data_IF_224330915822
#
_entry.id   IF_224330915822
#
_cell.length_a   1.000
_cell.length_b   1.000
_cell.length_c   1.000
_cell.angle_alpha   90.00
_cell.angle_beta   90.00
_cell.angle_gamma   90.00
#
_symmetry.space_group_name_H-M   'P 1'
#
loop_
_entity.id
_entity.type
_entity.pdbx_description
1 polymer ?
#
# COMPACT_ATOMS: atom_id res chain seq x y z
N UNK A 1 -1.36 -44.53 43.00
CA UNK A 1 -0.97 -44.05 42.15
C UNK A 1 -0.54 -42.34 41.95
N UNK A 2 0.88 -42.21 41.58
CA UNK A 2 0.71 -40.64 41.89
C UNK A 2 -0.09 -40.22 40.66
N UNK A 3 -0.42 -38.71 41.65
CA UNK A 3 -1.15 -37.78 40.73
C UNK A 3 -0.46 -36.93 39.72
N UNK A 4 1.26 -37.03 39.49
CA UNK A 4 1.79 -36.89 38.47
C UNK A 4 1.26 -38.14 37.04
N UNK A 5 0.82 -39.30 37.60
CA UNK A 5 0.58 -40.49 36.17
C UNK A 5 -1.07 -39.39 35.88
N UNK A 6 -1.75 -39.30 36.63
CA UNK A 6 -3.00 -38.93 36.10
C UNK A 6 -3.14 -37.53 35.18
N UNK A 7 -2.15 -36.67 35.59
CA UNK A 7 -2.20 -35.48 34.99
C UNK A 7 -1.17 -35.74 33.73
N UNK A 8 -0.26 -36.87 34.06
CA UNK A 8 0.41 -37.29 32.35
C UNK A 8 -0.64 -37.82 31.75
N UNK A 9 -1.58 -38.84 31.73
CA UNK A 9 -2.25 -39.26 31.09
C UNK A 9 -3.38 -38.19 30.92
N UNK A 10 -3.67 -37.23 31.25
CA UNK A 10 -4.87 -36.59 31.09
C UNK A 10 -4.56 -35.43 29.48
N UNK A 11 -2.70 -35.28 30.12
CA UNK A 11 -2.58 -34.72 28.66
C UNK A 11 -2.16 -35.12 27.40
N UNK A 12 -1.55 -36.28 27.62
CA UNK A 12 -1.82 -37.16 26.38
C UNK A 12 -2.99 -37.52 25.83
N UNK A 13 -3.55 -37.59 26.57
CA UNK A 13 -5.48 -38.06 26.16
C UNK A 13 -5.45 -36.63 25.61
N UNK A 14 -5.63 -35.37 25.49
CA UNK A 14 -6.10 -34.17 24.99
C UNK A 14 -5.30 -33.88 23.77
N UNK A 15 -3.38 -34.17 23.69
CA UNK A 15 -3.31 -34.20 22.75
C UNK A 15 -3.71 -35.20 21.41
N UNK A 16 -4.09 -36.25 21.53
CA UNK A 16 -4.50 -37.25 20.69
C UNK A 16 -6.25 -36.79 20.20
N UNK A 17 -6.75 -36.24 21.14
CA UNK A 17 -8.32 -35.37 20.47
C UNK A 17 -8.05 -34.16 19.45
N UNK A 18 -7.21 -33.55 19.24
CA UNK A 18 -6.48 -32.66 18.35
C UNK A 18 -6.18 -32.72 17.16
N UNK A 19 -5.87 -34.11 16.95
CA UNK A 19 -5.42 -34.49 15.42
C UNK A 19 -6.54 -35.28 14.18
N UNK A 20 -7.85 -35.41 15.16
CA UNK A 20 -8.85 -35.92 13.87
C UNK A 20 -9.24 -34.71 13.51
N UNK A 21 -9.14 -33.87 13.00
CA UNK A 21 -9.72 -32.67 12.56
C UNK A 21 -9.15 -31.79 11.04
N UNK A 22 -8.99 -33.20 10.28
CA UNK A 22 -9.03 -33.09 8.79
C UNK A 22 -9.90 -33.49 8.13
N UNK A 23 -11.11 -33.06 8.00
CA UNK A 23 -12.21 -33.55 7.30
C UNK A 23 -11.94 -32.83 5.80
N UNK A 24 -11.68 -34.14 5.24
CA UNK A 24 -11.62 -34.15 3.55
C UNK A 24 -12.78 -33.80 2.86
N UNK A 25 -12.99 -32.40 2.49
CA UNK A 25 -14.03 -32.06 1.37
C UNK A 25 -13.92 -33.24 -0.19
N UNK A 26 -14.65 -34.00 -0.41
CA UNK A 26 -15.06 -34.39 -1.52
C UNK A 26 -15.11 -33.63 -2.91
N UNK A 27 -14.48 -33.82 -3.96
CA UNK A 27 -15.09 -32.51 -5.23
C UNK A 27 -16.19 -33.43 -5.85
N UNK A 28 -17.52 -31.88 -5.43
CA UNK A 28 -18.18 -32.87 -6.74
C UNK A 28 -17.58 -31.96 -8.10
N UNK A 29 -18.43 -32.88 -9.52
CA UNK A 29 -17.30 -32.96 -10.33
C UNK A 29 -18.17 -31.42 -11.07
N UNK A 30 -17.93 -30.61 -11.72
CA UNK A 30 -18.27 -29.67 -12.98
C UNK A 30 -17.70 -29.49 -13.86
N UNK A 31 -18.46 -29.62 -15.20
CA UNK A 31 -18.49 -30.02 -16.50
C UNK A 31 -16.83 -29.13 -17.36
N UNK A 32 -16.26 -29.84 -18.13
CA UNK A 32 -15.45 -29.39 -18.70
C UNK A 32 -15.94 -27.92 -19.84
N UNK A 33 -15.44 -27.33 -19.85
CA UNK A 33 -15.20 -26.47 -21.01
C UNK A 33 -13.68 -25.57 -21.33
N UNK A 34 -12.73 -25.99 -22.22
CA UNK A 34 -12.45 -25.14 -23.15
C UNK A 34 -11.56 -24.25 -22.76
N UNK A 35 -10.17 -24.59 -22.83
CA UNK A 35 -9.20 -23.60 -23.56
C UNK A 35 -8.46 -23.25 -22.98
N UNK A 36 -6.95 -23.09 -22.51
CA UNK A 36 -6.02 -22.53 -22.44
C UNK A 36 -6.07 -20.18 -23.17
N UNK A 37 -6.56 -19.67 -22.24
CA UNK A 37 -5.83 -18.06 -22.48
C UNK A 37 -4.78 -18.01 -21.39
N UNK A 38 -4.03 -17.30 -22.11
CA UNK A 38 -2.81 -16.95 -21.08
C UNK A 38 -3.23 -15.31 -20.27
N UNK A 39 -3.79 -15.07 -19.51
CA UNK A 39 -4.31 -14.37 -18.56
C UNK A 39 -3.07 -14.08 -17.41
N UNK A 40 -2.17 -12.64 -17.41
CA UNK A 40 -1.63 -12.00 -16.66
C UNK A 40 -2.27 -12.48 -15.51
N UNK A 41 -1.22 -12.07 -14.40
CA UNK A 41 -1.66 -12.47 -12.66
C UNK A 41 -2.21 -11.06 -12.23
N UNK A 42 -3.60 -10.73 -12.76
CA UNK A 42 -4.22 -9.88 -11.73
C UNK A 42 -4.07 -10.29 -10.56
N UNK A 43 -3.40 -10.18 -9.32
CA UNK A 43 -3.19 -10.57 -8.20
C UNK A 43 -5.07 -9.57 -7.35
N UNK A 44 -6.10 -10.52 -7.77
CA UNK A 44 -7.31 -10.62 -6.83
C UNK A 44 -6.87 -9.65 -5.30
N UNK A 45 -7.07 -8.22 -5.09
CA UNK A 45 -7.34 -7.61 -4.27
C UNK A 45 -8.45 -8.30 -2.95
N UNK A 46 -8.20 -8.89 -2.02
CA UNK A 46 -9.65 -9.69 -0.93
C UNK A 46 -10.82 -8.90 -1.56
N UNK A 47 -11.95 -9.10 -2.28
CA UNK A 47 -13.62 -8.33 -2.23
C UNK A 47 -13.74 -8.04 -0.83
N UNK A 48 -13.90 -6.58 -1.17
CA UNK A 48 -14.28 -5.89 0.01
C UNK A 48 -13.28 -4.96 0.00
N UNK A 49 -12.59 -4.29 -1.20
CA UNK A 49 -11.86 -2.96 -1.11
C UNK A 49 -12.15 -2.15 -2.16
N UNK A 50 -12.84 -0.92 -1.72
CA UNK A 50 -13.69 0.29 -2.65
C UNK A 50 -12.20 1.01 -3.02
N UNK A 51 -12.34 1.08 -4.44
CA UNK A 51 -10.88 1.31 -5.16
C UNK A 51 -11.17 2.57 -5.01
N UNK A 52 -10.30 3.54 -4.19
CA UNK A 52 -9.74 4.50 -3.76
C UNK A 52 -8.88 4.77 -3.07
N UNK A 53 -8.12 4.21 -1.93
CA UNK A 53 -7.02 3.91 -1.20
C UNK A 53 -6.14 2.67 -0.41
N UNK A 54 -5.85 1.67 -1.34
CA UNK A 54 -5.07 0.66 -1.08
C UNK A 54 -4.10 0.77 -0.40
N UNK A 55 -3.73 -0.24 0.45
CA UNK A 55 -2.10 -0.78 0.94
C UNK A 55 -2.03 -0.03 2.12
N UNK A 56 -0.49 0.71 2.35
CA UNK A 56 0.27 1.01 3.05
C UNK A 56 -1.03 2.48 3.80
N UNK A 57 -0.78 3.63 3.10
CA UNK A 57 -1.79 4.47 2.98
C UNK A 57 -3.30 4.60 3.88
N UNK A 58 -3.98 3.34 2.99
CA UNK A 58 -5.57 3.18 3.47
C UNK A 58 -5.66 3.20 4.59
N UNK A 59 -4.68 1.85 5.17
CA UNK A 59 -4.66 1.11 6.42
C UNK A 59 -4.19 2.27 7.40
N UNK A 60 -2.91 2.66 6.78
CA UNK A 60 -2.41 4.07 7.66
C UNK A 60 -3.60 4.74 8.28
N UNK A 61 -3.87 5.50 7.35
CA UNK A 61 -5.19 6.54 7.78
C UNK A 61 -6.00 6.30 8.33
N UNK A 62 -6.93 5.04 7.72
CA UNK A 62 -7.95 4.00 8.46
C UNK A 62 -7.36 3.64 9.98
N UNK A 63 -6.28 4.04 10.32
CA UNK A 63 -5.70 3.31 11.73
C UNK A 63 -6.03 4.51 12.11
N UNK A 64 -5.63 5.89 11.85
CA UNK A 64 -6.01 6.94 12.43
C UNK A 64 -7.24 7.81 12.46
N UNK A 65 -7.85 7.36 11.81
CA UNK A 65 -9.61 7.86 11.72
C UNK A 65 -10.50 6.52 12.90
N UNK A 66 -9.93 5.62 13.54
CA UNK A 66 -10.75 4.65 14.14
C UNK A 66 -10.53 5.36 15.63
N UNK A 67 -9.28 6.77 15.50
CA UNK A 67 -9.44 7.13 16.89
C UNK A 67 -10.46 7.98 17.18
N UNK A 68 -11.14 8.04 18.52
CA UNK A 68 -12.28 8.35 19.18
C UNK A 68 -13.37 7.99 18.64
N UNK A 69 -13.28 6.38 18.23
CA UNK A 69 -14.51 5.96 18.23
C UNK A 69 -14.73 4.58 18.70
N UNK A 70 -15.59 3.76 18.98
CA UNK A 70 -15.29 3.05 19.48
C UNK A 70 -14.42 1.71 19.04
N UNK A 71 -14.24 1.62 18.06
CA UNK A 71 -13.24 1.02 17.00
C UNK A 71 -11.88 1.54 16.95
N UNK A 72 -11.57 2.24 17.87
CA UNK A 72 -9.91 2.59 18.39
C UNK A 72 -8.83 1.45 18.72
N UNK A 73 -7.88 1.64 17.92
CA UNK A 73 -6.71 0.72 19.15
C UNK A 73 -6.72 0.29 20.16
N UNK A 74 -6.60 -0.81 20.68
CA UNK A 74 -6.72 -1.22 22.32
C UNK A 74 -4.71 -0.95 22.34
N UNK A 75 -4.76 -0.99 23.25
CA UNK A 75 -3.68 -0.97 24.18
C UNK A 75 -2.42 -2.39 23.88
N UNK A 76 -2.85 -2.76 24.16
CA UNK A 76 -2.00 -4.55 23.20
C UNK A 76 -2.28 -4.78 22.25
N UNK A 77 -3.24 -3.92 21.40
CA UNK A 77 -3.57 -4.59 20.07
C UNK A 77 -2.33 -3.20 19.11
N UNK A 78 -1.96 -1.74 20.27
CA UNK A 78 -1.23 -1.03 19.92
C UNK A 78 0.51 -1.77 19.94
N UNK A 79 0.46 -2.51 21.24
CA UNK A 79 1.90 -3.09 21.25
C UNK A 79 2.15 -4.21 20.38
N UNK A 80 1.17 -4.87 19.85
CA UNK A 80 1.48 -6.03 18.60
C UNK A 80 1.74 -5.26 17.42
N UNK A 81 1.06 -4.53 16.68
CA UNK A 81 1.12 -3.77 15.51
C UNK A 81 2.41 -2.58 15.17
N UNK A 82 2.99 -1.87 16.54
CA UNK A 82 3.92 -0.67 16.50
C UNK A 82 5.25 -1.15 15.76
N UNK A 83 5.51 -2.31 16.02
CA UNK A 83 7.07 -2.93 15.69
C UNK A 83 7.03 -2.79 14.32
N UNK A 84 5.45 -3.82 13.74
CA UNK A 84 5.10 -4.26 12.34
C UNK A 84 5.13 -2.39 11.59
N UNK A 85 4.69 -1.82 12.10
CA UNK A 85 4.43 -0.05 11.32
C UNK A 85 6.05 0.60 11.44
N UNK A 86 6.83 0.39 11.97
CA UNK A 86 8.03 0.86 12.33
C UNK A 86 9.19 0.18 11.40
N UNK A 87 8.91 -1.29 11.20
CA UNK A 87 9.36 -1.49 9.88
C UNK A 87 8.95 -0.95 8.89
N UNK A 88 7.60 -0.74 8.61
CA UNK A 88 7.56 -0.14 7.50
C UNK A 88 7.84 1.16 7.03
N UNK A 89 8.19 1.88 8.16
CA UNK A 89 8.11 3.40 8.08
C UNK A 89 9.93 2.95 7.88
N UNK A 90 10.71 2.08 8.47
CA UNK A 90 12.00 2.19 8.04
C UNK A 90 12.54 2.53 6.75
N UNK A 91 12.11 1.77 5.88
CA UNK A 91 11.97 1.40 4.38
C UNK A 91 13.03 0.10 3.95
N UNK A 92 13.00 -0.59 5.41
CA UNK A 92 13.90 -2.05 5.34
C UNK A 92 13.38 -3.24 4.29
N UNK A 93 12.29 -2.92 4.21
CA UNK A 93 11.11 -4.23 3.51
C UNK A 93 11.55 -4.32 2.03
N UNK A 94 11.77 -5.04 1.26
CA UNK A 94 12.55 -6.07 -0.45
C UNK A 94 10.77 -5.72 -0.89
N UNK A 95 10.62 -4.63 -1.37
CA UNK A 95 9.58 -4.29 -1.95
C UNK A 95 7.98 -4.71 -1.57
N UNK A 96 7.45 -5.30 -2.64
CA UNK A 96 6.05 -4.49 -2.61
C UNK A 96 5.13 -6.28 -2.04
N UNK A 97 5.76 -7.36 -2.27
CA UNK A 97 5.76 -8.50 -1.86
C UNK A 97 5.80 -8.15 -0.17
N UNK A 98 6.93 -8.17 -0.16
CA UNK A 98 6.87 -7.89 1.52
C UNK A 98 6.24 -6.86 2.46
N UNK A 99 5.90 -5.83 1.93
CA UNK A 99 5.14 -4.84 2.38
C UNK A 99 3.60 -5.40 2.41
N UNK A 100 3.32 -6.22 1.64
CA UNK A 100 2.00 -6.63 1.46
C UNK A 100 1.92 -7.35 2.86
N UNK A 101 3.10 -8.71 2.72
CA UNK A 101 3.05 -9.53 3.84
C UNK A 101 2.82 -8.63 5.46
N UNK A 102 3.77 -7.59 5.35
CA UNK A 102 3.68 -7.21 6.60
C UNK A 102 2.15 -6.64 7.26
N UNK A 103 1.65 -5.55 5.88
CA UNK A 103 -0.06 -5.38 6.50
C UNK A 103 -0.54 -6.19 6.46
N UNK A 104 -0.18 -7.49 6.20
CA UNK A 104 -1.61 -8.43 6.55
C UNK A 104 -1.54 -8.97 7.65
N UNK A 105 0.02 -8.73 8.38
CA UNK A 105 0.02 -9.26 9.81
C UNK A 105 0.04 -8.26 10.63
N UNK A 106 -0.40 -6.78 10.14
CA UNK A 106 -1.52 -5.85 10.70
C UNK A 106 -2.80 -6.01 10.62
N UNK A 107 -3.01 -6.47 9.67
CA UNK A 107 -4.68 -6.67 9.43
C UNK A 107 -5.16 -7.99 10.10
N UNK A 108 -3.94 -8.67 10.17
CA UNK A 108 -4.46 -10.15 11.36
C UNK A 108 -4.24 -9.89 12.56
N UNK A 109 -3.79 -8.65 13.24
CA UNK A 109 -3.82 -8.20 14.61
C UNK A 109 -5.16 -7.26 15.11
N UNK A 110 -5.73 -6.76 13.58
CA UNK A 110 -6.75 -5.91 14.14
C UNK A 110 -8.35 -6.52 14.23
N UNK A 111 -9.24 -6.36 14.96
CA UNK A 111 -10.12 -6.94 14.79
C UNK A 111 -11.46 -6.95 13.37
N UNK A 112 -12.25 -7.87 12.99
CA UNK A 112 -12.65 -7.84 11.90
C UNK A 112 -13.96 -6.31 11.84
N UNK A 113 -14.22 -5.97 13.58
CA UNK A 113 -14.90 -5.02 13.29
C UNK A 113 -14.03 -3.20 13.19
N UNK A 114 -12.73 -3.80 13.30
CA UNK A 114 -11.90 -2.19 12.78
C UNK A 114 -11.88 -2.07 11.47
N UNK A 115 -11.71 -3.18 11.05
CA UNK A 115 -11.27 -3.81 9.80
C UNK A 115 -12.30 -3.28 8.62
N UNK A 116 -13.61 -3.63 9.47
CA UNK A 116 -15.10 -3.25 8.54
C UNK A 116 -15.23 -1.89 8.84
N UNK A 117 -14.61 -1.11 10.34
CA UNK A 117 -15.08 0.43 10.31
C UNK A 117 -14.20 1.16 9.01
N UNK A 118 -13.08 0.71 8.79
CA UNK A 118 -12.08 1.30 8.33
C UNK A 118 -12.40 1.06 6.86
N UNK A 119 -12.85 0.05 6.51
CA UNK A 119 -13.51 -0.21 5.09
C UNK A 119 -15.48 0.66 4.34
N UNK A 120 -15.61 1.09 5.87
CA UNK A 120 -17.17 2.09 5.52
C UNK A 120 -16.69 3.10 5.77
N UNK A 121 -15.41 3.59 6.11
CA UNK A 121 -14.80 4.65 5.75
C UNK A 121 -14.68 5.54 4.38
N UNK A 122 -14.66 4.42 3.64
CA UNK A 122 -14.56 4.47 2.28
C UNK A 122 -13.41 5.75 1.45
N UNK A 123 -12.43 5.35 2.40
CA UNK A 123 -11.03 6.44 2.41
C UNK A 123 -11.00 7.25 0.20
N UNK A 124 -10.70 8.03 0.34
CA UNK A 124 -10.19 8.66 -1.14
C UNK A 124 -9.13 9.06 -1.11
N UNK A 125 -8.45 9.92 -1.92
CA UNK A 125 -7.31 10.79 -2.39
C UNK A 125 -7.68 12.06 -1.67
N UNK A 126 -9.03 12.28 -1.95
CA UNK A 126 -9.44 13.96 -1.07
C UNK A 126 -9.33 13.99 0.23
N UNK A 127 -9.63 12.28 0.78
CA UNK A 127 -9.55 12.38 2.30
C UNK A 127 -7.86 12.47 2.90
N UNK A 128 -7.68 12.19 2.45
CA UNK A 128 -6.03 12.46 1.96
C UNK A 128 -5.28 13.34 2.51
N UNK A 129 -6.00 13.85 1.09
CA UNK A 129 -5.25 15.48 1.05
C UNK A 129 -5.89 16.39 2.26
N UNK A 130 -7.60 16.35 2.82
CA UNK A 130 -8.00 16.81 3.88
C UNK A 130 -7.31 16.93 5.25
N UNK A 131 -6.88 15.08 5.08
CA UNK A 131 -6.14 14.86 6.38
C UNK A 131 -4.82 15.46 6.72
N UNK A 132 -4.02 15.80 5.30
CA UNK A 132 -2.41 16.44 5.42
C UNK A 132 -2.59 17.65 5.90
N UNK A 133 -3.86 18.47 5.03
CA UNK A 133 -4.40 20.20 5.16
C UNK A 133 -4.49 20.18 7.05
N UNK A 134 -5.30 19.00 7.95
CA UNK A 134 -5.54 19.38 8.82
C UNK A 134 -4.56 19.30 9.75
N UNK A 135 -3.02 18.00 9.40
CA UNK A 135 -2.12 18.09 9.55
C UNK A 135 -1.04 19.16 9.92
N UNK A 136 -1.48 20.60 9.33
CA UNK A 136 -0.53 21.49 8.65
C UNK A 136 0.35 21.27 7.86
N UNK A 137 0.65 19.85 6.85
CA UNK A 137 1.54 19.66 5.74
C UNK A 137 1.18 19.98 4.95
N UNK A 138 1.90 20.84 4.29
CA UNK A 138 1.71 22.19 3.24
C UNK A 138 2.65 21.14 2.43
N UNK A 139 1.72 20.57 1.46
CA UNK A 139 2.04 19.84 0.10
C UNK A 139 2.83 21.21 -0.49
N UNK A 140 4.08 20.95 -0.69
CA UNK A 140 5.02 21.86 -1.63
C UNK A 140 4.45 22.30 -2.53
N UNK A 141 3.53 23.41 -2.32
CA UNK A 141 2.98 24.42 -3.46
C UNK A 141 3.96 24.77 -4.22
N UNK A 142 3.80 24.25 -5.82
CA UNK A 142 5.36 24.46 -6.36
C UNK A 142 5.24 26.51 -6.60
N UNK A 143 6.45 26.80 -6.68
CA UNK A 143 6.76 28.09 -6.66
C UNK A 143 6.06 28.76 -7.89
N UNK A 144 5.40 29.60 -7.74
CA UNK A 144 5.14 30.57 -9.14
C UNK A 144 5.48 30.74 -9.64
N UNK A 145 5.90 30.37 -11.44
CA UNK A 145 6.56 30.23 -12.50
C UNK A 145 7.66 29.33 -12.57
N UNK A 146 7.82 27.97 -11.84
CA UNK A 146 8.55 27.11 -12.66
C UNK A 146 7.82 26.20 -13.44
N UNK A 147 7.79 26.20 -14.79
CA UNK A 147 7.29 25.37 -15.47
C UNK A 147 8.72 24.27 -15.86
N UNK A 148 7.99 23.03 -15.22
CA UNK A 148 9.37 21.96 -15.61
C UNK A 148 8.61 20.93 -15.12
N UNK A 149 8.64 19.76 -15.76
CA UNK A 149 8.16 18.55 -15.92
C UNK A 149 8.26 17.67 -14.85
N UNK A 150 7.20 17.68 -14.11
CA UNK A 150 7.11 16.52 -13.21
C UNK A 150 5.71 16.17 -13.60
N UNK A 151 5.51 14.57 -13.12
CA UNK A 151 3.92 14.20 -13.04
C UNK A 151 3.24 14.81 -12.77
N UNK A 152 2.93 16.08 -12.14
CA UNK A 152 2.68 16.97 -11.42
C UNK A 152 1.63 18.36 -12.47
N UNK A 153 2.23 18.35 -13.43
CA UNK A 153 2.46 19.29 -14.51
C UNK A 153 1.09 19.53 -15.38
N UNK A 154 -0.06 18.28 -15.07
CA UNK A 154 -1.02 18.03 -16.03
C UNK A 154 -1.76 18.19 -14.73
N UNK A 155 -1.80 18.15 -13.08
CA UNK A 155 -2.68 18.31 -12.10
C UNK A 155 -3.51 19.18 -12.41
N UNK A 156 -3.28 21.03 -12.79
CA UNK A 156 -4.34 21.53 -13.14
C UNK A 156 -5.06 21.87 -14.12
N UNK A 157 -5.02 20.78 -15.31
CA UNK A 157 -5.89 21.05 -16.61
C UNK A 157 -7.03 20.33 -15.97
N UNK A 158 -8.24 20.60 -16.81
CA UNK A 158 -9.43 20.46 -16.82
C UNK A 158 -9.40 19.09 -17.81
N UNK A 159 -10.36 17.86 -17.50
CA UNK A 159 -10.09 16.67 -18.39
C UNK A 159 -10.54 16.93 -20.25
N UNK A 160 -10.66 17.87 -20.18
CA UNK A 160 -10.78 17.95 -21.73
C UNK A 160 -9.47 18.81 -22.01
N UNK A 161 -8.71 19.43 -21.43
CA UNK A 161 -7.11 20.08 -21.75
C UNK A 161 -6.55 18.91 -21.59
N UNK A 162 -6.60 17.67 -20.49
CA UNK A 162 -5.87 16.74 -20.76
C UNK A 162 -5.60 15.36 -22.27
N UNK A 163 -7.23 15.58 -22.41
CA UNK A 163 -7.55 14.60 -23.62
C UNK A 163 -7.08 15.39 -24.88
N UNK A 164 -7.30 16.85 -24.88
CA UNK A 164 -6.52 17.23 -26.18
C UNK A 164 -5.32 16.99 -26.12
N UNK A 165 -4.34 17.70 -24.74
CA UNK A 165 -2.95 17.28 -24.79
C UNK A 165 -2.92 16.17 -25.17
N UNK A 166 -3.42 14.54 -24.47
CA UNK A 166 -2.95 13.61 -25.12
C UNK A 166 -3.37 13.37 -26.64
N UNK A 167 -4.66 13.88 -26.92
CA UNK A 167 -4.59 13.91 -29.03
C UNK A 167 -3.28 14.20 -29.59
N UNK A 168 -3.25 15.58 -29.07
CA UNK A 168 -2.02 16.12 -29.68
C UNK A 168 -0.57 15.15 -30.04
N UNK A 169 -0.17 15.51 -28.53
CA UNK A 169 0.75 14.25 -28.52
C UNK A 169 0.73 12.74 -29.37
N UNK A 170 -0.58 12.36 -29.72
CA UNK A 170 -0.64 11.14 -30.72
C UNK A 170 -0.57 11.64 -31.95
N UNK A 171 -0.97 12.68 -32.17
CA UNK A 171 -0.66 13.12 -33.59
C UNK A 171 0.42 13.80 -34.12
N UNK A 172 1.20 14.05 -33.46
CA UNK A 172 2.61 14.30 -33.53
C UNK A 172 3.82 12.84 -33.95
N UNK A 173 4.77 13.33 -34.43
CA UNK A 173 5.59 12.83 -34.97
C UNK A 173 6.94 12.36 -33.48
N UNK A 174 7.36 11.34 -33.56
CA UNK A 174 8.01 11.18 -32.59
C UNK A 174 9.55 12.32 -32.78
N UNK A 175 10.11 12.72 -33.38
CA UNK A 175 10.79 13.98 -33.55
C UNK A 175 10.08 15.19 -32.74
N UNK A 176 9.16 15.58 -33.80
CA UNK A 176 8.16 16.80 -32.80
C UNK A 176 8.03 16.31 -31.38
N UNK A 177 7.45 14.84 -31.02
CA UNK A 177 7.53 15.19 -29.30
C UNK A 177 8.56 15.49 -28.90
N UNK A 178 10.20 14.93 -29.37
CA UNK A 178 10.99 15.52 -28.69
C UNK A 178 11.59 16.10 -28.66
N UNK A 179 11.22 17.28 -29.32
CA UNK A 179 11.03 18.88 -29.69
C UNK A 179 10.44 19.45 -28.67
N UNK A 180 9.06 19.14 -28.36
CA UNK A 180 8.18 19.25 -27.35
C UNK A 180 8.77 19.33 -25.93
N UNK A 181 8.89 17.75 -25.95
CA UNK A 181 9.53 17.52 -24.69
C UNK A 181 10.97 18.90 -24.22
N UNK A 182 11.96 19.11 -25.21
CA UNK A 182 12.51 19.32 -25.02
C UNK A 182 12.27 21.22 -24.66
N UNK A 183 11.45 21.53 -25.30
CA UNK A 183 11.08 23.27 -24.78
C UNK A 183 10.18 23.03 -23.96
N UNK A 184 9.53 21.82 -23.02
CA UNK A 184 9.29 22.20 -21.47
C UNK A 184 10.13 21.97 -20.48
N UNK A 185 11.37 21.68 -20.77
CA UNK A 185 12.33 22.06 -20.12
C UNK A 185 12.64 20.06 -19.32
N UNK A 186 12.28 19.24 -19.97
CA UNK A 186 11.99 17.64 -19.82
C UNK A 186 13.10 17.13 -20.02
N UNK A 187 14.58 17.92 -20.29
CA UNK A 187 15.41 17.25 -21.40
C UNK A 187 16.12 16.27 -20.50
N UNK A 188 16.34 15.27 -21.29
CA UNK A 188 17.12 13.70 -20.99
C UNK A 188 18.48 14.25 -21.35
N UNK A 189 19.41 14.45 -20.35
CA UNK A 189 21.07 15.09 -20.34
C UNK A 189 21.72 14.57 -21.88
N UNK A 190 21.98 15.29 -22.50
CA UNK A 190 22.63 15.03 -23.75
C UNK A 190 24.38 14.49 -23.56
N UNK A 191 24.41 12.87 -24.01
CA UNK A 191 25.00 12.25 -24.07
C UNK A 191 25.16 10.70 -23.77
N UNK A 192 23.70 10.13 -23.46
CA UNK A 192 23.79 8.72 -22.97
C UNK A 192 23.71 8.26 -24.34
N UNK A 193 24.64 7.15 -23.85
CA UNK A 193 24.52 6.19 -25.22
C UNK A 193 22.94 5.21 -25.76
N UNK A 194 22.97 5.49 -26.56
CA UNK A 194 21.34 4.71 -26.87
C UNK A 194 21.12 3.08 -26.80
N UNK A 195 20.63 3.08 -26.09
CA UNK A 195 20.22 1.54 -25.61
C UNK A 195 18.89 1.67 -24.89
N UNK A 196 18.10 0.70 -25.45
CA UNK A 196 16.29 0.61 -25.43
C UNK A 196 16.32 0.32 -23.26
N UNK A 197 14.82 0.54 -23.24
CA UNK A 197 14.29 0.60 -22.39
C UNK A 197 14.56 -1.12 -21.60
N UNK A 198 15.79 -1.21 -20.86
CA UNK A 198 15.90 -2.52 -20.54
C UNK A 198 17.41 -2.81 -20.41
N UNK A 199 17.55 -3.41 -18.96
CA UNK A 199 18.62 -3.78 -18.01
C UNK A 199 19.78 -2.81 -17.94
N UNK A 200 19.65 -2.03 -16.84
CA UNK A 200 21.46 -1.86 -16.25
C UNK A 200 21.27 -2.92 -14.90
N UNK A 201 22.65 -4.03 -15.48
CA UNK A 201 22.88 -4.32 -14.05
C UNK A 201 24.51 -3.48 -13.13
N UNK A 202 23.36 -3.66 -11.74
CA UNK A 202 24.54 -2.90 -11.02
C UNK A 202 24.61 -1.39 -10.42
N UNK A 203 24.04 -1.03 -8.83
CA UNK A 203 24.60 -0.54 -8.31
C UNK A 203 23.81 0.95 -8.54
N UNK A 204 23.15 1.31 -7.51
CA UNK A 204 23.30 2.82 -7.16
C UNK A 204 21.92 3.22 -6.76
N UNK A 205 20.93 3.27 -5.97
CA UNK A 205 20.01 3.92 -5.65
C UNK A 205 20.23 5.35 -5.28
N UNK A 206 20.12 6.24 -6.16
CA UNK A 206 20.25 7.50 -5.62
C UNK A 206 19.81 8.57 -6.32
N UNK A 207 18.64 8.36 -7.41
CA UNK A 207 17.55 9.27 -7.96
C UNK A 207 16.19 9.34 -8.21
N UNK A 208 15.89 8.81 -6.68
CA UNK A 208 14.52 8.57 -6.04
C UNK A 208 14.61 8.89 -4.81
N UNK A 209 15.45 9.93 -4.49
CA UNK A 209 15.35 10.74 -3.15
C UNK A 209 14.35 11.67 -2.87
N UNK A 210 13.31 11.47 -3.08
CA UNK A 210 12.04 12.61 -3.21
C UNK A 210 11.21 12.21 -2.94
N UNK A 211 10.34 10.64 -3.19
CA UNK A 211 9.20 10.20 -3.36
C UNK A 211 8.71 9.57 -1.97
N UNK A 212 10.19 9.45 -0.58
CA UNK A 212 9.46 9.42 0.68
C UNK A 212 8.50 10.15 1.44
N UNK A 213 8.13 11.33 1.01
CA UNK A 213 7.78 12.14 1.95
C UNK A 213 6.39 12.15 2.05
N UNK A 214 5.57 11.04 1.06
CA UNK A 214 4.29 11.16 1.35
C UNK A 214 3.51 9.87 1.97
N UNK A 215 4.74 8.31 2.28
CA UNK A 215 4.30 8.42 2.85
C UNK A 215 4.76 8.14 4.21
N UNK A 216 5.54 8.66 4.66
CA UNK A 216 6.06 9.29 5.96
C UNK A 216 5.51 10.20 6.64
N UNK A 217 4.35 10.77 6.18
CA UNK A 217 3.89 11.80 6.53
C UNK A 217 2.79 11.32 7.30
N UNK A 218 2.14 10.17 7.16
CA UNK A 218 1.00 9.19 7.26
C UNK A 218 1.56 8.70 8.42
N UNK A 219 2.58 7.71 8.26
CA UNK A 219 3.52 6.18 9.42
C UNK A 219 3.87 7.52 10.46
N UNK A 220 4.79 8.93 10.51
CA UNK A 220 4.79 9.40 11.81
C UNK A 220 3.86 9.50 12.88
N UNK A 221 2.60 10.11 12.48
CA UNK A 221 2.00 10.48 13.50
C UNK A 221 1.27 9.03 14.17
N UNK A 222 0.91 8.40 13.02
CA UNK A 222 0.40 6.98 13.44
C UNK A 222 1.24 6.04 14.34
N UNK A 223 2.53 6.24 14.24
CA UNK A 223 3.55 5.43 15.19
C UNK A 223 3.48 6.48 16.31
N UNK A 224 3.58 7.53 16.85
CA UNK A 224 3.28 8.06 17.87
C UNK A 224 2.07 8.00 18.31
N UNK A 225 1.24 7.64 18.26
CA UNK A 225 -0.25 7.22 18.40
C UNK A 225 -0.44 5.92 18.80
N UNK A 226 0.30 5.22 18.16
CA UNK A 226 0.56 3.55 18.89
C UNK A 226 1.32 3.21 19.91
N UNK A 227 2.49 3.92 19.69
CA UNK A 227 3.40 4.18 21.32
C UNK A 227 3.02 4.99 22.48
N UNK A 228 2.33 6.10 21.73
CA UNK A 228 1.12 6.58 23.26
C UNK A 228 -0.03 5.05 23.69
N UNK A 229 -0.66 4.67 22.79
CA UNK A 229 -1.40 3.75 23.18
C UNK A 229 -0.94 2.70 23.84
N UNK A 230 0.04 2.29 23.23
CA UNK A 230 0.75 0.96 23.60
C UNK A 230 1.57 1.03 25.63
N UNK A 231 1.55 2.14 25.92
CA UNK A 231 2.16 2.79 27.33
C UNK A 231 1.18 3.06 28.10
N UNK A 232 -0.23 2.62 27.71
CA UNK A 232 -1.45 2.72 28.63
C UNK A 232 -1.83 1.60 29.12
#
# INVERSE_FOLDING_TARGET
MSRTHIFRAFLLLVVVIVLAGCSKAEPTPVPDAGTADTASGEQSAPEGRTPGMDGVNGLALGTLRLEGTENAVTPAQAADILPLWEMIASGSLQGEAETTAVLKQIEGKMSESQLAAIEDIGLTFEDMGAWMEEQGVEMPSRPEGQQGGGPGAFGNLSEEERTQTRQEFQNMTPEQRATRMAEMGLQRPEGAPGGGFGARPGGGSGAWQGGGGRFNALLTPLIDLLTGRAAE
#
